data_IF_362540459988
#
_entry.id   IF_362540459988
#
_cell.length_a   1.000
_cell.length_b   1.000
_cell.length_c   1.000
_cell.angle_alpha   90.00
_cell.angle_beta   90.00
_cell.angle_gamma   90.00
#
_symmetry.space_group_name_H-M   'P 1'
#
loop_
_entity.id
_entity.type
_entity.pdbx_description
1 polymer ?
#
# COMPACT_ATOMS: atom_id res chain seq x y z
N UNK A 1 38.59 -36.79 -14.28
CA UNK A 1 38.27 -35.24 -13.09
C UNK A 1 37.17 -34.37 -14.43
N UNK A 2 36.06 -34.12 -14.16
CA UNK A 2 35.08 -33.10 -14.16
C UNK A 2 34.03 -33.18 -13.23
N UNK A 3 34.83 -32.13 -11.95
CA UNK A 3 33.54 -31.89 -11.21
C UNK A 3 32.01 -31.52 -11.40
N UNK A 4 31.03 -32.01 -11.32
CA UNK A 4 29.58 -31.65 -10.97
C UNK A 4 29.20 -30.16 -10.41
N UNK A 5 29.25 -29.30 -11.00
CA UNK A 5 28.95 -27.68 -10.09
C UNK A 5 27.44 -28.14 -9.69
N UNK A 6 27.42 -28.59 -8.76
CA UNK A 6 25.89 -28.49 -7.39
C UNK A 6 25.13 -27.21 -8.18
N UNK A 7 24.60 -27.52 -8.81
CA UNK A 7 23.39 -25.92 -8.59
C UNK A 7 22.82 -25.51 -7.39
N UNK A 8 23.28 -25.51 -6.63
CA UNK A 8 22.29 -24.81 -5.09
C UNK A 8 21.82 -23.74 -5.93
N UNK A 9 20.14 -24.18 -6.17
CA UNK A 9 19.05 -23.49 -6.32
C UNK A 9 19.37 -22.39 -5.30
N UNK A 10 19.38 -21.17 -5.22
CA UNK A 10 19.40 -20.12 -4.18
C UNK A 10 17.99 -20.14 -4.48
N UNK A 11 16.79 -20.98 -3.56
CA UNK A 11 15.52 -20.36 -3.45
C UNK A 11 15.41 -20.03 -1.94
N UNK A 12 15.31 -18.38 -1.78
CA UNK A 12 15.21 -17.64 -0.80
C UNK A 12 14.88 -16.07 -1.34
N UNK A 13 14.37 -15.84 -2.13
CA UNK A 13 13.76 -14.83 -2.13
C UNK A 13 12.49 -14.94 -1.18
N UNK A 14 12.50 -13.99 0.57
CA UNK A 14 11.74 -14.32 1.51
C UNK A 14 10.06 -13.77 0.69
N UNK A 15 9.10 -13.98 1.35
CA UNK A 15 8.02 -14.05 1.06
C UNK A 15 7.63 -12.33 0.68
N UNK A 16 7.45 -12.35 -0.89
CA UNK A 16 7.06 -10.85 -1.37
C UNK A 16 5.73 -10.51 -0.73
N UNK A 17 6.26 -9.72 0.31
CA UNK A 17 4.93 -8.79 1.77
C UNK A 17 4.12 -7.65 0.23
N UNK A 18 3.03 -8.25 -0.16
CA UNK A 18 2.44 -7.00 -0.71
C UNK A 18 1.71 -6.38 0.42
N UNK A 19 1.50 -5.21 -0.03
CA UNK A 19 0.71 -4.05 0.64
C UNK A 19 -0.84 -3.75 -0.34
N UNK A 20 -1.92 -3.63 0.51
CA UNK A 20 -2.81 -3.51 0.07
C UNK A 20 -3.14 -1.85 -0.09
N UNK A 21 -3.83 -1.34 -0.58
CA UNK A 21 -4.29 -0.19 -0.52
C UNK A 21 -5.44 0.34 0.54
N UNK A 22 -5.00 1.29 1.09
CA UNK A 22 -6.23 1.92 2.79
C UNK A 22 -7.20 2.06 1.62
N UNK A 23 -7.39 2.85 -0.28
CA UNK A 23 -8.48 3.45 -0.09
C UNK A 23 -8.54 2.88 -1.75
N UNK A 24 -9.18 2.21 -2.08
CA UNK A 24 -9.55 2.54 -3.74
C UNK A 24 -10.34 2.75 -4.25
N UNK A 25 -10.17 3.89 -5.21
CA UNK A 25 -11.18 4.78 -6.17
C UNK A 25 -11.29 4.33 -7.61
N UNK A 26 -12.29 4.21 -7.92
CA UNK A 26 -12.10 3.94 -9.70
C UNK A 26 -13.15 5.66 -10.18
N UNK A 27 -12.35 5.95 -11.42
CA UNK A 27 -12.77 7.00 -11.86
C UNK A 27 -13.19 6.85 -12.95
N UNK A 28 -14.20 7.35 -13.40
CA UNK A 28 -14.72 7.13 -14.79
C UNK A 28 -14.03 7.67 -15.90
N UNK A 29 -14.10 7.21 -17.12
CA UNK A 29 -13.01 7.46 -18.41
C UNK A 29 -12.96 8.97 -18.47
N UNK A 30 -14.03 9.63 -18.78
CA UNK A 30 -14.74 10.60 -18.90
C UNK A 30 -14.36 11.69 -17.58
N UNK A 31 -14.16 11.29 -16.64
CA UNK A 31 -13.74 12.21 -15.41
C UNK A 31 -13.16 13.11 -15.14
N UNK A 32 -13.52 14.44 -15.01
CA UNK A 32 -12.94 15.92 -15.07
C UNK A 32 -12.11 15.73 -13.83
N UNK A 33 -10.55 16.31 -13.47
CA UNK A 33 -9.92 16.79 -12.99
C UNK A 33 -10.50 17.15 -11.43
N UNK A 34 -11.76 18.25 -11.55
CA UNK A 34 -12.46 18.38 -10.44
C UNK A 34 -12.96 17.31 -9.97
N UNK A 35 -13.85 16.48 -10.96
CA UNK A 35 -13.90 15.07 -10.56
C UNK A 35 -13.78 13.79 -9.81
N UNK A 36 -12.71 14.23 -10.09
CA UNK A 36 -10.94 13.25 -9.59
C UNK A 36 -11.37 13.69 -8.07
N UNK A 37 -10.94 14.73 -7.85
CA UNK A 37 -10.68 15.68 -6.47
C UNK A 37 -11.77 15.19 -5.95
N UNK A 38 -12.87 15.32 -6.07
CA UNK A 38 -14.43 15.41 -5.22
C UNK A 38 -14.22 13.64 -4.90
N UNK A 39 -14.28 12.44 -5.97
CA UNK A 39 -14.50 11.59 -5.33
C UNK A 39 -13.19 10.93 -4.62
N UNK A 40 -11.98 11.81 -4.60
CA UNK A 40 -11.19 11.33 -3.87
C UNK A 40 -11.40 12.12 -2.23
N UNK A 41 -11.65 12.97 -2.25
CA UNK A 41 -12.01 13.56 -1.01
C UNK A 41 -13.67 12.55 -0.22
N UNK A 42 -14.88 12.43 -1.32
CA UNK A 42 -15.71 11.45 -1.00
C UNK A 42 -15.29 10.40 -0.18
N UNK A 43 -13.91 9.95 -1.10
CA UNK A 43 -13.53 8.72 -0.57
C UNK A 43 -13.11 8.59 0.96
N UNK A 44 -12.59 9.76 1.59
CA UNK A 44 -12.17 9.92 2.43
C UNK A 44 -10.43 10.03 2.40
N UNK A 45 -10.00 9.97 1.52
CA UNK A 45 -8.71 10.78 1.15
C UNK A 45 -7.72 11.94 1.26
N UNK A 46 -7.12 11.77 2.06
CA UNK A 46 -6.61 13.42 2.95
C UNK A 46 -5.76 14.49 1.98
N UNK A 47 -6.78 15.33 1.49
CA UNK A 47 -6.62 16.23 0.01
C UNK A 47 -6.47 17.81 1.13
N UNK A 48 -5.88 18.59 0.43
CA UNK A 48 -5.95 20.30 1.26
C UNK A 48 -6.80 20.91 0.15
N UNK A 49 -6.85 22.07 0.44
CA UNK A 49 -8.05 22.76 -0.25
C UNK A 49 -8.23 23.10 -1.91
N UNK A 50 -7.02 22.95 -1.99
CA UNK A 50 -6.41 22.66 -3.61
C UNK A 50 -6.23 21.24 -4.67
N UNK A 51 -6.80 20.48 -3.69
CA UNK A 51 -7.02 18.92 -4.06
C UNK A 51 -5.67 18.03 -4.37
N UNK A 52 -4.76 18.86 -3.50
CA UNK A 52 -3.28 17.78 -3.20
C UNK A 52 -3.56 16.90 -2.25
N UNK A 53 -2.54 15.95 -2.51
CA UNK A 53 -2.48 14.60 -1.62
C UNK A 53 -2.04 15.65 -0.26
N UNK A 54 -2.28 15.46 1.14
CA UNK A 54 -1.60 15.80 2.24
C UNK A 54 -0.91 15.30 3.03
N UNK A 55 -0.80 13.71 3.05
CA UNK A 55 -0.07 12.73 3.12
C UNK A 55 -1.02 11.71 2.56
N UNK A 56 0.38 10.45 2.91
CA UNK A 56 0.56 9.32 1.97
C UNK A 56 0.98 9.14 0.36
N UNK A 57 0.93 8.52 0.19
CA UNK A 57 0.70 8.58 -1.77
C UNK A 57 -0.42 7.63 -2.57
N UNK A 58 -0.49 8.11 -3.79
CA UNK A 58 -1.50 8.00 -4.69
C UNK A 58 -0.62 6.98 -5.53
N UNK A 59 -1.38 6.04 -5.98
CA UNK A 59 -0.51 5.10 -7.15
C UNK A 59 -1.92 4.81 -8.54
N UNK A 60 -1.76 5.64 -9.46
CA UNK A 60 -2.61 5.72 -10.51
C UNK A 60 -2.44 4.45 -11.51
N UNK A 61 -3.19 3.78 -11.82
CA UNK A 61 -3.72 2.71 -12.64
C UNK A 61 -4.84 3.05 -13.97
N UNK A 62 -4.54 4.14 -15.05
CA UNK A 62 -4.48 4.07 -16.05
C UNK A 62 -4.94 3.12 -16.81
N UNK A 63 -6.16 2.75 -17.96
CA UNK A 63 -6.34 1.96 -18.52
C UNK A 63 -6.37 2.63 -20.13
N UNK A 64 -5.66 2.18 -21.12
CA UNK A 64 -5.37 2.60 -22.67
C UNK A 64 -6.56 2.49 -23.20
N UNK A 65 -7.32 1.64 -22.86
CA UNK A 65 -9.10 1.07 -23.33
C UNK A 65 -10.28 2.07 -23.04
N UNK A 66 -10.50 2.68 -24.33
CA UNK A 66 -12.16 3.34 -24.09
C UNK A 66 -13.25 2.62 -23.29
N UNK A 67 -13.57 3.13 -22.04
CA UNK A 67 -14.81 2.74 -21.25
C UNK A 67 -14.14 2.02 -20.22
N UNK A 68 -13.01 2.40 -19.90
CA UNK A 68 -12.36 1.67 -18.96
C UNK A 68 -12.29 2.70 -18.02
N UNK A 69 -11.99 2.47 -16.61
CA UNK A 69 -11.87 3.33 -15.22
C UNK A 69 -10.91 3.65 -14.95
N UNK A 70 -10.29 4.58 -14.75
CA UNK A 70 -9.12 4.85 -13.76
C UNK A 70 -9.12 4.24 -12.68
N UNK A 71 -8.53 3.41 -12.13
CA UNK A 71 -8.27 3.54 -10.73
C UNK A 71 -7.04 3.72 -9.84
N UNK A 72 -7.77 4.68 -8.98
CA UNK A 72 -7.08 5.30 -7.84
C UNK A 72 -6.56 4.76 -6.50
N UNK A 73 -5.08 4.51 -6.69
CA UNK A 73 -4.90 3.77 -5.31
C UNK A 73 -4.59 4.49 -3.94
N UNK A 74 -5.00 4.85 -2.97
CA UNK A 74 -4.05 5.66 -2.18
C UNK A 74 -3.52 4.63 -0.76
N UNK A 75 -2.02 5.20 -0.37
CA UNK A 75 -2.02 4.26 0.66
C UNK A 75 -1.06 5.32 1.84
N UNK A 76 -1.67 5.21 3.19
CA UNK A 76 -1.12 5.73 4.21
C UNK A 76 -0.12 5.76 4.73
N UNK A 77 0.79 6.57 5.37
CA UNK A 77 2.11 6.92 5.40
C UNK A 77 2.11 6.26 6.42
N UNK A 78 1.91 6.35 7.72
CA UNK A 78 1.73 5.72 9.18
C UNK A 78 1.12 4.25 8.96
N UNK A 79 0.98 3.71 7.82
CA UNK A 79 0.54 2.51 7.64
C UNK A 79 1.68 1.44 7.02
N UNK A 80 2.51 2.43 6.45
CA UNK A 80 3.75 1.75 6.40
C UNK A 80 4.54 1.21 7.37
N UNK A 81 4.40 1.65 8.63
CA UNK A 81 4.92 1.53 9.49
C UNK A 81 4.27 -0.10 10.89
N UNK A 82 3.52 -0.67 10.04
CA UNK A 82 2.89 -1.83 11.00
C UNK A 82 3.16 -3.32 10.64
N UNK A 83 4.79 -3.36 10.65
CA UNK A 83 5.58 -4.34 11.15
C UNK A 83 5.58 -3.73 12.85
N UNK A 84 4.41 -3.36 13.56
CA UNK A 84 4.50 -3.55 14.62
C UNK A 84 4.89 -4.64 15.63
N UNK A 85 6.11 -5.50 16.10
CA UNK A 85 7.18 -6.49 16.52
C UNK A 85 5.60 -6.41 17.58
N UNK A 86 5.20 -7.92 17.94
CA UNK A 86 4.43 -8.37 18.70
C UNK A 86 5.52 -8.10 19.89
N UNK A 87 4.83 -7.20 20.69
CA UNK A 87 5.19 -6.27 22.07
C UNK A 87 5.16 -7.95 22.69
N UNK A 88 6.21 -8.43 23.35
CA UNK A 88 5.71 -9.65 24.17
C UNK A 88 5.91 -8.65 25.72
N UNK A 89 4.72 -8.88 26.22
CA UNK A 89 4.47 -8.71 27.43
C UNK A 89 5.36 -9.65 28.23
N UNK A 90 6.60 -9.38 28.59
CA UNK A 90 6.88 -10.23 29.38
C UNK A 90 6.57 -9.80 30.84
N UNK A 91 5.48 -10.74 31.43
CA UNK A 91 4.46 -10.79 32.88
C UNK A 91 5.85 -10.88 33.74
N UNK A 92 6.66 -10.25 34.45
CA UNK A 92 7.22 -9.75 35.18
C UNK A 92 6.50 -10.24 36.81
N UNK A 93 6.32 -11.40 37.52
CA UNK A 93 5.63 -11.95 38.78
C UNK A 93 6.59 -11.16 39.40
N UNK A 94 5.73 -10.66 40.86
CA UNK A 94 6.61 -9.59 41.42
C UNK A 94 7.25 -10.71 42.49
N UNK A 95 8.02 -10.58 42.90
CA UNK A 95 8.71 -11.75 43.99
C UNK A 95 8.43 -11.26 44.72
N UNK A 96 7.65 -11.86 45.97
CA UNK A 96 7.26 -11.26 47.42
C UNK A 96 8.62 -11.65 48.27
N UNK A 97 9.30 -10.87 49.18
CA UNK A 97 9.84 -11.70 50.36
C UNK A 97 9.48 -10.68 51.46
#
# INVERSE_FOLDING_TARGET
>A
MRGSPSSKARAHGGPRRFRLADITVQVPFDATDDDRVCLLRASGVPLDEAGEIMRGFLFERTSHRPDCCTILRWFDEDSIGGVRGVEAHDEALPHHS
#
